data_IF_325844947341
#
_entry.id   IF_325844947341
#
_cell.length_a   1.000
_cell.length_b   1.000
_cell.length_c   1.000
_cell.angle_alpha   90.00
_cell.angle_beta   90.00
_cell.angle_gamma   90.00
#
_symmetry.space_group_name_H-M   'P 1'
#
loop_
_entity.id
_entity.type
_entity.pdbx_description
1 polymer ?
#
# COMPACT_ATOMS: atom_id res chain seq x y z
N UNK A 1 17.25 -27.63 25.53
CA UNK A 1 16.28 -26.84 25.93
C UNK A 1 16.08 -25.90 24.96
N UNK A 2 14.58 -26.06 24.36
CA UNK A 2 14.55 -25.28 23.07
C UNK A 2 13.81 -23.95 23.89
N UNK A 3 14.58 -22.58 23.67
CA UNK A 3 13.85 -21.17 24.15
C UNK A 3 12.72 -21.05 23.22
N UNK A 4 11.84 -21.07 24.03
CA UNK A 4 10.09 -21.26 22.94
C UNK A 4 10.12 -20.14 21.46
N UNK A 5 10.65 -20.89 20.54
CA UNK A 5 9.93 -19.87 19.77
C UNK A 5 8.73 -19.71 19.92
N UNK A 6 8.58 -18.13 20.03
CA UNK A 6 7.26 -17.11 20.34
C UNK A 6 6.43 -17.15 19.27
N UNK A 7 5.66 -18.29 18.45
CA UNK A 7 4.79 -18.00 17.05
C UNK A 7 3.81 -16.86 17.27
N UNK A 8 4.67 -16.26 16.08
CA UNK A 8 3.62 -14.69 15.86
C UNK A 8 2.26 -15.40 15.59
N UNK A 9 1.13 -14.11 15.99
CA UNK A 9 -0.39 -14.85 16.11
C UNK A 9 -0.98 -13.73 15.31
N UNK A 10 -1.49 -13.84 14.24
CA UNK A 10 -2.09 -12.89 13.07
C UNK A 10 -3.70 -12.75 13.18
N UNK A 11 -4.44 -12.05 13.66
CA UNK A 11 -6.25 -12.03 13.10
C UNK A 11 -6.10 -11.59 11.57
N UNK A 12 -6.71 -12.57 11.04
CA UNK A 12 -6.98 -12.16 9.89
C UNK A 12 -8.16 -11.96 9.20
N UNK A 13 -9.05 -10.69 8.53
CA UNK A 13 -10.08 -10.26 8.49
C UNK A 13 -10.44 -10.33 7.02
N UNK A 14 -10.90 -10.77 6.31
CA UNK A 14 -11.37 -11.06 4.90
C UNK A 14 -12.71 -11.50 4.82
N UNK A 15 -13.28 -11.08 3.81
CA UNK A 15 -14.81 -10.95 3.73
C UNK A 15 -15.06 -12.06 2.33
N UNK A 16 -14.26 -12.54 1.41
CA UNK A 16 -13.82 -13.28 0.69
C UNK A 16 -13.18 -14.56 1.31
N UNK A 17 -13.77 -15.74 1.01
CA UNK A 17 -13.68 -17.35 1.58
C UNK A 17 -12.72 -17.76 0.91
N UNK A 18 -12.33 -18.02 -0.42
CA UNK A 18 -11.34 -17.90 -1.26
C UNK A 18 -10.22 -17.34 -0.74
N UNK A 19 -10.16 -16.28 -0.74
CA UNK A 19 -8.84 -15.35 -0.05
C UNK A 19 -8.77 -15.63 1.00
N UNK A 20 -9.61 -15.51 2.10
CA UNK A 20 -9.19 -16.01 3.34
C UNK A 20 -8.26 -17.07 3.89
N UNK A 21 -8.58 -18.00 2.79
CA UNK A 21 -8.78 -19.62 3.16
C UNK A 21 -7.15 -19.41 2.62
N UNK A 22 -7.10 -18.67 1.08
CA UNK A 22 -5.70 -18.60 0.63
C UNK A 22 -4.36 -18.43 1.51
N UNK A 23 -4.49 -17.05 1.95
CA UNK A 23 -4.07 -16.41 3.02
C UNK A 23 -3.57 -17.04 4.08
N UNK A 24 -4.16 -17.57 4.43
CA UNK A 24 -4.09 -18.48 5.91
C UNK A 24 -3.28 -19.27 5.50
N UNK A 25 -3.35 -20.08 4.48
CA UNK A 25 -2.30 -21.48 4.41
C UNK A 25 -1.13 -21.02 4.12
N UNK A 26 -1.01 -20.01 3.30
CA UNK A 26 0.51 -19.66 3.43
C UNK A 26 0.76 -18.86 4.49
N UNK A 27 0.40 -18.36 5.57
CA UNK A 27 1.12 -17.93 6.52
C UNK A 27 0.98 -18.79 7.17
N UNK A 28 0.43 -20.30 7.65
CA UNK A 28 0.44 -20.99 8.60
C UNK A 28 1.33 -21.64 7.61
N UNK A 29 1.76 -21.93 6.43
CA UNK A 29 2.72 -22.92 6.36
C UNK A 29 4.44 -22.20 6.43
N UNK A 30 4.21 -20.87 6.95
CA UNK A 30 5.36 -19.89 7.55
C UNK A 30 5.55 -20.53 9.22
N UNK A 31 4.47 -20.68 9.56
CA UNK A 31 5.09 -21.07 11.13
C UNK A 31 4.40 -19.95 11.18
N UNK A 32 3.45 -19.78 11.64
CA UNK A 32 2.36 -18.66 11.39
C UNK A 32 1.48 -19.21 12.31
N UNK A 33 0.60 -18.74 13.42
CA UNK A 33 -0.32 -19.01 14.31
C UNK A 33 -1.75 -18.14 13.44
N UNK A 34 -2.80 -18.22 12.56
CA UNK A 34 -4.05 -17.56 12.21
C UNK A 34 -4.99 -17.86 13.03
N UNK A 35 -5.49 -16.86 13.64
CA UNK A 35 -6.92 -16.72 13.23
C UNK A 35 -8.04 -16.27 12.64
N UNK A 36 -9.18 -16.72 11.77
CA UNK A 36 -9.92 -15.91 10.10
C UNK A 36 -11.16 -16.00 11.14
N UNK A 37 -11.53 -14.30 10.35
CA UNK A 37 -12.77 -14.00 10.43
C UNK A 37 -13.46 -13.29 9.54
N UNK A 38 -14.73 -13.10 9.36
CA UNK A 38 -14.92 -12.54 8.04
C UNK A 38 -15.80 -11.51 8.12
N UNK A 39 -15.18 -10.61 9.50
CA UNK A 39 -15.97 -8.98 9.47
C UNK A 39 -15.46 -8.69 10.84
N UNK A 40 -15.44 -7.37 10.74
CA UNK A 40 -15.53 -6.47 12.16
C UNK A 40 -15.99 -6.91 13.45
N UNK A 41 -17.19 -7.14 13.71
CA UNK A 41 -17.88 -7.39 14.67
C UNK A 41 -17.18 -8.79 14.60
N UNK A 42 -16.95 -9.91 14.32
CA UNK A 42 -16.14 -11.19 14.55
C UNK A 42 -14.86 -10.86 14.85
N UNK A 43 -13.74 -10.09 14.26
CA UNK A 43 -12.51 -9.52 14.58
C UNK A 43 -12.70 -8.88 16.02
N UNK A 44 -13.64 -8.16 16.74
CA UNK A 44 -13.34 -7.46 18.32
C UNK A 44 -14.12 -8.54 19.18
N UNK A 45 -14.90 -8.99 18.43
CA UNK A 45 -15.12 -10.29 19.83
C UNK A 45 -14.10 -11.52 20.04
N UNK A 46 -12.88 -11.32 19.07
CA UNK A 46 -12.26 -12.74 18.64
C UNK A 46 -10.92 -12.12 19.80
N UNK A 47 -10.54 -10.04 19.36
CA UNK A 47 -9.40 -9.79 19.55
C UNK A 47 -8.86 -9.85 21.59
N UNK A 48 -9.80 -10.33 22.18
CA UNK A 48 -8.88 -10.40 23.76
C UNK A 48 -8.99 -11.70 24.25
N UNK A 49 -10.03 -12.91 23.32
CA UNK A 49 -9.70 -14.28 23.61
C UNK A 49 -8.21 -14.84 22.67
N UNK A 50 -8.10 -14.72 21.55
CA UNK A 50 -6.72 -14.57 20.86
C UNK A 50 -5.62 -14.08 20.92
N UNK A 51 -5.45 -12.37 21.74
CA UNK A 51 -4.53 -12.33 21.94
C UNK A 51 -3.90 -12.00 20.47
N UNK A 52 -3.91 -11.36 19.29
CA UNK A 52 -3.02 -11.08 18.42
C UNK A 52 -1.79 -10.65 18.51
N UNK A 53 -0.63 -10.46 17.80
CA UNK A 53 0.72 -9.89 17.87
C UNK A 53 0.08 -8.91 16.61
N UNK A 54 -0.62 -9.08 15.67
CA UNK A 54 -0.87 -8.19 14.74
C UNK A 54 -2.56 -8.80 13.64
N UNK A 55 -2.95 -7.41 13.46
CA UNK A 55 -4.37 -7.94 12.96
C UNK A 55 -3.78 -7.51 11.29
N UNK A 56 -4.22 -8.46 10.41
CA UNK A 56 -4.27 -8.14 8.81
C UNK A 56 -5.77 -8.30 8.24
N UNK A 57 -6.21 -7.36 7.53
CA UNK A 57 -7.28 -7.18 7.22
C UNK A 57 -7.18 -6.39 5.81
N UNK A 58 -8.60 -6.64 5.02
CA UNK A 58 -9.09 -6.17 3.94
C UNK A 58 -9.41 -4.77 4.75
N UNK A 59 -9.50 -3.97 3.59
CA UNK A 59 -10.60 -2.55 3.80
C UNK A 59 -11.96 -2.91 3.38
N UNK A 60 -12.16 -3.42 2.25
CA UNK A 60 -13.66 -3.87 2.05
C UNK A 60 -14.06 -5.21 2.41
N UNK A 61 -14.94 -4.89 3.51
CA UNK A 61 -15.53 -6.07 4.29
C UNK A 61 -17.24 -6.63 3.85
N UNK A 62 -17.55 -5.92 2.63
CA UNK A 62 -18.54 -5.84 2.77
C UNK A 62 -19.43 -4.89 3.40
N UNK A 63 -20.81 -5.37 3.87
CA UNK A 63 -22.03 -4.94 4.44
C UNK A 63 -21.66 -4.07 6.02
N UNK A 64 -21.24 -3.70 6.73
CA UNK A 64 -21.16 -3.39 7.63
C UNK A 64 -19.90 -2.30 7.90
N UNK A 65 -19.48 -2.20 9.27
CA UNK A 65 -18.03 -1.55 10.01
C UNK A 65 -17.05 -2.39 9.20
N UNK A 66 -16.01 -1.15 7.83
CA UNK A 66 -15.01 -1.50 7.18
C UNK A 66 -13.66 -2.08 7.69
N UNK A 67 -12.49 -2.39 7.29
CA UNK A 67 -11.44 -2.69 7.87
C UNK A 67 -10.63 -1.19 7.97
N UNK A 68 -11.41 -0.24 8.09
CA UNK A 68 -10.63 0.84 8.33
C UNK A 68 -11.41 1.17 10.37
N UNK A 69 -12.59 1.18 10.09
CA UNK A 69 -13.05 1.48 11.65
C UNK A 69 -12.34 0.05 12.56
N UNK A 70 -12.30 -1.08 12.04
CA UNK A 70 -11.46 -2.23 12.85
C UNK A 70 -10.22 -1.40 13.18
N UNK A 71 -9.40 -0.73 12.22
CA UNK A 71 -7.36 -0.16 12.34
C UNK A 71 -7.47 0.87 13.59
N UNK A 72 -8.97 1.71 13.33
CA UNK A 72 -9.44 3.21 14.37
C UNK A 72 -9.71 2.25 15.25
N UNK A 73 -10.35 1.44 15.46
CA UNK A 73 -10.55 0.93 17.02
C UNK A 73 -9.54 0.29 17.47
N UNK A 74 -8.70 -0.39 16.96
CA UNK A 74 -7.52 -1.43 17.56
C UNK A 74 -6.41 0.27 17.98
N UNK A 75 -6.21 1.21 17.03
CA UNK A 75 -5.42 2.18 16.83
C UNK A 75 -5.93 3.09 18.51
N UNK A 76 -7.28 3.08 18.52
CA UNK A 76 -6.96 3.98 20.21
C UNK A 76 -7.36 2.59 21.59
N UNK A 77 -7.82 1.86 21.36
CA UNK A 77 -7.90 0.79 22.68
C UNK A 77 -6.64 -0.46 22.92
N UNK A 78 -5.94 -0.68 21.62
CA UNK A 78 -4.69 -1.81 21.89
C UNK A 78 -3.55 -1.37 20.70
N UNK A 79 -2.48 0.00 20.79
CA UNK A 79 -2.09 0.47 20.57
C UNK A 79 -0.91 -0.59 20.44
N UNK A 80 -0.65 -1.25 20.62
CA UNK A 80 0.40 -2.77 20.80
C UNK A 80 -0.15 -3.61 19.79
N UNK A 81 -0.64 -3.49 19.31
CA UNK A 81 -1.15 -4.88 18.34
C UNK A 81 -0.71 -3.94 16.75
N UNK A 82 0.01 -4.89 16.08
CA UNK A 82 0.39 -4.37 14.51
C UNK A 82 -0.54 -4.08 13.67
N UNK A 83 -0.84 -3.38 12.66
CA UNK A 83 -1.41 -3.32 11.93
C UNK A 83 -1.24 -3.49 10.35
N UNK A 84 -1.55 -4.44 9.35
CA UNK A 84 -1.54 -4.94 8.29
C UNK A 84 -2.67 -4.72 7.13
N UNK A 85 -2.80 -4.02 6.74
CA UNK A 85 -3.94 -3.83 5.27
C UNK A 85 -3.69 -4.35 4.12
N UNK A 86 -4.41 -5.28 3.87
CA UNK A 86 -4.04 -6.14 2.74
C UNK A 86 -5.39 -6.39 1.53
N UNK A 87 -5.47 -5.16 0.68
CA UNK A 87 -6.68 -4.94 -0.04
C UNK A 87 -6.24 -5.08 -1.63
N UNK A 88 -7.14 -4.88 -2.34
CA UNK A 88 -7.58 -5.26 -3.90
C UNK A 88 -6.89 -4.21 -4.73
N UNK A 89 -6.74 -2.63 -4.06
CA UNK A 89 -6.46 -1.59 -5.02
C UNK A 89 -5.28 -0.69 -3.92
N UNK A 90 -4.43 -0.21 -4.81
CA UNK A 90 -3.19 0.43 -4.79
C UNK A 90 -3.69 1.48 -3.99
N UNK A 91 -4.79 2.03 -4.13
CA UNK A 91 -5.74 3.48 -3.65
C UNK A 91 -6.64 3.15 -2.47
N UNK A 92 -6.15 3.20 -0.92
CA UNK A 92 -7.15 2.83 -0.21
C UNK A 92 -9.01 3.21 -0.32
N UNK A 93 -8.39 4.97 -1.12
CA UNK A 93 -9.73 5.74 -1.72
C UNK A 93 -10.56 5.20 -2.46
N UNK A 94 -10.10 4.03 -2.89
CA UNK A 94 -11.00 3.51 -4.01
C UNK A 94 -11.77 2.05 -2.61
N UNK A 95 -10.89 1.63 -2.61
CA UNK A 95 -11.60 0.56 -1.26
C UNK A 95 -12.68 0.76 -0.07
N UNK A 96 -12.71 2.49 0.07
CA UNK A 96 -13.73 2.48 1.47
C UNK A 96 -13.59 4.41 1.34
N UNK A 97 -15.17 4.92 1.62
CA UNK A 97 -15.40 5.99 1.63
C UNK A 97 -14.79 6.94 2.43
N UNK A 98 -14.22 6.71 3.11
CA UNK A 98 -12.93 7.98 3.54
C UNK A 98 -11.63 7.35 4.16
N UNK A 99 -10.79 7.56 3.38
CA UNK A 99 -9.36 6.28 3.70
C UNK A 99 -8.54 7.49 4.97
N UNK A 100 -9.16 8.42 5.42
CA UNK A 100 -8.25 9.75 6.33
C UNK A 100 -8.51 8.68 7.91
N UNK A 101 -9.17 7.79 7.66
CA UNK A 101 -9.57 7.34 8.92
C UNK A 101 -8.86 6.24 9.35
N UNK A 102 -7.96 5.61 8.43
CA UNK A 102 -6.96 4.50 8.21
C UNK A 102 -5.87 5.19 9.37
N UNK A 103 -5.43 4.35 10.70
CA UNK A 103 -4.55 4.75 11.24
C UNK A 103 -2.82 4.93 10.44
N UNK A 104 -1.93 6.36 10.46
CA UNK A 104 -0.89 6.13 10.13
C UNK A 104 0.07 5.44 10.34
N UNK A 105 -0.01 4.66 11.06
CA UNK A 105 1.14 3.37 11.16
C UNK A 105 0.87 1.92 10.84
N UNK A 106 -0.32 1.71 10.22
CA UNK A 106 -1.07 0.87 9.51
C UNK A 106 -0.06 0.19 8.56
N UNK A 107 0.90 -1.11 8.09
CA UNK A 107 1.19 -1.36 7.29
C UNK A 107 0.21 -1.46 6.00
N UNK A 108 0.51 -1.44 4.61
CA UNK A 108 0.28 -2.12 3.34
C UNK A 108 0.36 -2.33 2.13
N UNK A 109 0.23 -3.60 1.57
CA UNK A 109 -0.22 -4.62 0.91
C UNK A 109 -1.12 -5.07 -0.17
N UNK A 110 -0.39 -4.81 -1.44
CA UNK A 110 -1.75 -5.02 -2.67
C UNK A 110 -2.08 -6.24 -2.53
N UNK A 111 -3.32 -6.93 -2.87
CA UNK A 111 -3.44 -8.66 -2.93
C UNK A 111 -2.59 -8.71 -4.08
N UNK A 112 -2.29 -8.13 -5.14
CA UNK A 112 -1.44 -8.57 -6.47
C UNK A 112 -0.25 -8.58 -6.61
N UNK A 113 0.07 -8.14 -5.73
CA UNK A 113 2.09 -8.07 -5.69
C UNK A 113 2.02 -9.18 -4.22
N UNK A 114 0.90 -9.88 -3.81
CA UNK A 114 1.49 -11.06 -2.98
C UNK A 114 1.90 -12.53 -4.08
N UNK A 115 2.70 -12.38 -4.88
CA UNK A 115 3.68 -13.03 -6.08
C UNK A 115 4.91 -13.46 -4.93
N UNK A 116 5.10 -12.74 -3.87
CA UNK A 116 5.38 -13.84 -2.61
C UNK A 116 5.30 -13.75 -1.51
N UNK A 117 4.58 -14.08 -0.62
CA UNK A 117 4.30 -14.72 0.72
C UNK A 117 5.24 -13.48 1.83
N UNK A 118 6.52 -13.97 1.53
CA UNK A 118 7.88 -13.21 2.09
C UNK A 118 7.69 -11.60 2.61
N UNK A 119 6.67 -10.85 1.45
CA UNK A 119 6.63 -9.26 1.82
C UNK A 119 5.58 -9.35 3.04
N UNK A 120 4.33 -10.20 2.87
CA UNK A 120 3.50 -10.11 3.79
C UNK A 120 4.00 -10.81 5.31
N UNK A 121 4.97 -11.45 5.06
CA UNK A 121 5.42 -11.69 6.42
C UNK A 121 6.44 -10.89 7.08
N UNK A 122 7.39 -10.25 5.91
CA UNK A 122 8.34 -9.02 6.58
C UNK A 122 7.51 -7.78 7.49
N UNK A 123 6.29 -6.95 6.65
CA UNK A 123 5.28 -6.56 6.46
C UNK A 123 4.87 -6.83 8.19
N UNK A 124 4.38 -8.32 8.34
CA UNK A 124 3.94 -8.33 9.78
C UNK A 124 4.74 -8.40 10.63
N UNK A 125 6.12 -9.12 10.41
CA UNK A 125 7.27 -8.94 11.90
C UNK A 125 7.45 -7.60 11.76
N UNK A 126 7.86 -6.67 10.59
CA UNK A 126 7.97 -5.36 11.03
C UNK A 126 6.95 -4.71 11.92
N UNK A 127 4.98 -4.95 11.41
CA UNK A 127 4.46 -3.85 12.30
C UNK A 127 4.39 -4.53 13.82
N UNK A 128 4.62 -5.52 14.37
CA UNK A 128 5.25 -6.10 15.93
C UNK A 128 5.67 -5.22 16.34
N UNK A 129 7.30 -4.86 15.86
CA UNK A 129 7.92 -4.21 16.41
C UNK A 129 8.28 -2.93 16.61
N UNK A 130 7.76 -2.14 15.36
CA UNK A 130 7.36 -0.81 16.03
C UNK A 130 5.94 -0.40 15.85
N UNK A 131 5.20 -1.05 16.53
CA UNK A 131 3.82 -0.35 16.89
C UNK A 131 3.23 1.15 16.92
N UNK A 132 2.94 1.63 16.01
CA UNK A 132 3.00 2.90 15.61
C UNK A 132 4.03 3.60 15.00
N UNK A 133 5.12 3.14 14.42
CA UNK A 133 6.14 3.60 13.31
C UNK A 133 7.14 3.47 12.27
N UNK A 134 5.71 2.69 11.40
CA UNK A 134 6.01 1.49 10.15
C UNK A 134 5.78 2.99 9.10
N UNK A 135 7.17 3.27 8.78
CA UNK A 135 8.19 3.36 7.83
C UNK A 135 8.86 2.17 6.85
N UNK A 136 7.49 1.04 6.46
CA UNK A 136 7.59 -0.08 5.95
C UNK A 136 7.86 -0.13 4.36
N UNK A 137 8.61 -0.66 3.26
CA UNK A 137 9.28 -0.92 2.34
C UNK A 137 8.20 -0.95 1.51
N UNK A 138 7.06 0.26 0.76
CA UNK A 138 6.56 0.19 -0.31
C UNK A 138 5.24 1.24 -0.33
N UNK A 139 5.52 2.19 -1.40
CA UNK A 139 5.22 3.25 -1.45
C UNK A 139 3.18 3.23 -1.01
N UNK A 140 2.96 4.58 -0.21
CA UNK A 140 1.33 4.64 -0.59
C UNK A 140 0.73 5.60 0.52
N UNK A 141 1.48 6.01 1.42
CA UNK A 141 1.09 7.19 2.48
C UNK A 141 1.80 8.49 1.64
N UNK A 142 0.94 9.38 1.31
CA UNK A 142 0.67 10.86 1.09
C UNK A 142 1.96 11.81 1.37
N UNK A 143 3.30 11.31 0.77
CA UNK A 143 3.95 12.24 0.14
C UNK A 143 4.05 12.98 -1.14
N UNK A 144 3.03 13.89 -1.38
CA UNK A 144 3.24 14.07 -2.68
C UNK A 144 4.43 15.00 -3.34
N UNK A 145 4.57 14.16 -4.11
CA UNK A 145 6.44 13.90 -4.75
C UNK A 145 6.40 15.12 -5.30
N UNK A 146 8.02 15.70 -4.42
CA UNK A 146 8.26 17.42 -4.70
C UNK A 146 8.95 16.88 -6.44
N UNK A 147 8.34 17.86 -7.14
CA UNK A 147 9.26 17.72 -8.64
C UNK A 147 10.25 19.50 -8.95
N UNK A 148 10.81 19.06 -9.26
CA UNK A 148 11.63 20.50 -9.73
C UNK A 148 10.44 21.26 -10.98
N UNK A 149 10.69 22.72 -11.05
CA UNK A 149 10.05 23.38 -11.98
C UNK A 149 10.00 23.16 -13.99
N UNK A 150 10.91 22.55 -14.19
CA UNK A 150 11.50 22.07 -14.82
C UNK A 150 10.36 20.63 -15.41
N UNK A 151 10.94 19.30 -14.39
CA UNK A 151 9.74 18.54 -14.12
C UNK A 151 8.48 18.79 -14.26
N UNK A 152 8.08 19.92 -13.44
CA UNK A 152 6.76 19.87 -13.74
C UNK A 152 6.08 20.11 -15.00
N UNK A 153 6.65 21.19 -15.57
CA UNK A 153 6.68 22.09 -17.09
C UNK A 153 7.08 20.42 -18.17
N UNK A 154 7.18 19.34 -18.40
CA UNK A 154 7.24 18.27 -18.34
C UNK A 154 6.34 17.34 -18.44
N UNK A 155 5.79 17.29 -17.16
CA UNK A 155 4.58 16.30 -17.09
C UNK A 155 3.13 17.13 -17.77
N UNK A 156 3.34 18.59 -17.74
CA UNK A 156 2.42 19.34 -17.81
C UNK A 156 2.04 19.04 -19.63
N UNK A 157 3.80 19.12 -20.29
CA UNK A 157 3.58 19.03 -21.31
C UNK A 157 2.95 17.70 -22.22
N UNK A 158 3.11 16.35 -20.93
CA UNK A 158 2.91 15.37 -21.17
C UNK A 158 1.29 14.93 -21.22
N UNK A 159 1.15 15.54 -20.12
CA UNK A 159 -0.50 15.82 -19.95
C UNK A 159 -1.51 16.38 -20.59
N UNK A 160 -0.93 17.08 -21.49
CA UNK A 160 -1.39 17.64 -23.08
C UNK A 160 -1.31 16.83 -24.31
N UNK A 161 -0.57 15.46 -24.00
CA UNK A 161 -0.51 14.54 -25.06
C UNK A 161 0.56 14.71 -26.08
N UNK A 162 1.79 15.68 -25.57
CA UNK A 162 2.37 16.17 -26.43
C UNK A 162 4.08 14.61 -27.15
N UNK A 163 3.93 14.87 -28.12
CA UNK A 163 5.37 13.72 -28.18
C UNK A 163 6.66 13.99 -27.53
N UNK A 164 7.63 13.17 -27.82
CA UNK A 164 8.88 13.68 -27.22
C UNK A 164 9.42 14.54 -28.39
N UNK A 165 9.21 14.37 -29.63
CA UNK A 165 9.56 15.38 -30.22
C UNK A 165 8.83 16.54 -30.48
N UNK A 166 7.47 16.81 -30.06
CA UNK A 166 6.59 18.27 -30.19
C UNK A 166 7.25 19.03 -28.44
N UNK A 167 8.05 17.78 -27.50
CA UNK A 167 8.61 18.45 -26.16
C UNK A 167 9.91 19.31 -26.70
N UNK A 168 10.45 18.65 -27.35
CA UNK A 168 11.45 18.98 -27.74
C UNK A 168 11.55 20.14 -28.56
N UNK A 169 10.86 19.90 -29.69
CA UNK A 169 10.34 21.66 -30.59
C UNK A 169 9.76 22.32 -29.37
N UNK A 170 8.98 22.53 -28.61
CA UNK A 170 8.17 23.43 -27.73
C UNK A 170 9.71 24.04 -26.84
N UNK A 171 10.71 23.53 -26.35
CA UNK A 171 11.88 23.42 -25.58
C UNK A 171 12.93 24.21 -26.28
N UNK A 172 13.26 24.15 -27.72
CA UNK A 172 14.22 24.45 -28.26
C UNK A 172 15.37 23.73 -28.17
N UNK A 173 14.99 22.08 -27.69
CA UNK A 173 16.02 21.29 -27.71
C UNK A 173 16.22 19.88 -28.50
N UNK A 174 17.19 19.53 -28.33
CA UNK A 174 17.37 18.33 -29.36
C UNK A 174 16.62 17.00 -29.07
N UNK A 175 15.80 16.28 -29.50
CA UNK A 175 14.72 14.60 -29.56
C UNK A 175 15.17 14.07 -28.58
N UNK A 176 16.83 13.91 -28.43
CA UNK A 176 17.61 12.39 -27.41
C UNK A 176 18.00 13.98 -26.05
N UNK A 177 17.55 15.06 -25.83
CA UNK A 177 17.97 15.71 -24.60
C UNK A 177 16.35 15.30 -24.45
N UNK A 178 15.40 15.89 -24.89
CA UNK A 178 13.81 15.88 -24.51
C UNK A 178 13.52 14.61 -24.13
N UNK A 179 14.17 13.25 -24.77
CA UNK A 179 13.94 11.93 -24.37
C UNK A 179 14.37 11.93 -22.94
N UNK A 180 15.76 12.14 -22.54
CA UNK A 180 16.12 11.89 -21.45
C UNK A 180 15.63 13.03 -20.23
N UNK A 181 15.14 13.95 -20.74
CA UNK A 181 14.33 14.68 -19.37
C UNK A 181 13.49 13.99 -18.89
N UNK A 182 12.42 13.52 -19.51
CA UNK A 182 11.11 12.35 -19.81
C UNK A 182 11.56 11.28 -18.79
N UNK A 183 12.93 10.64 -19.04
CA UNK A 183 13.54 9.41 -18.17
C UNK A 183 13.69 10.38 -16.86
N UNK A 184 14.69 11.31 -17.11
CA UNK A 184 14.87 11.62 -15.37
C UNK A 184 13.58 11.86 -14.49
N UNK A 185 12.45 12.73 -15.01
CA UNK A 185 11.11 12.54 -14.58
C UNK A 185 10.61 11.62 -14.08
N UNK A 186 10.33 10.73 -14.89
CA UNK A 186 9.79 9.28 -14.68
C UNK A 186 10.32 8.79 -13.84
N UNK A 187 11.96 9.18 -13.07
CA UNK A 187 12.88 8.16 -12.66
C UNK A 187 12.52 9.40 -11.02
N UNK A 188 12.48 10.47 -11.12
CA UNK A 188 11.90 11.43 -9.83
C UNK A 188 10.42 10.82 -9.52
N UNK A 189 9.25 10.18 -9.89
CA UNK A 189 8.51 9.92 -9.52
C UNK A 189 8.37 8.47 -9.31
N UNK A 190 9.64 8.06 -8.99
CA UNK A 190 9.65 6.25 -9.23
C UNK A 190 8.60 5.80 -10.31
N UNK A 191 8.58 6.01 -11.32
CA UNK A 191 7.46 5.28 -12.27
C UNK A 191 8.59 4.26 -13.23
N UNK A 192 9.56 4.31 -13.51
CA UNK A 192 10.34 3.48 -13.87
C UNK A 192 10.98 1.97 -12.81
N UNK A 193 10.58 0.99 -13.83
CA UNK A 193 10.74 -0.41 -13.08
C UNK A 193 9.96 -1.63 -13.86
N UNK A 194 8.85 -1.15 -14.09
CA UNK A 194 7.81 -2.29 -14.77
C UNK A 194 7.42 -2.38 -16.07
N UNK A 195 8.19 -3.34 -16.52
CA UNK A 195 8.38 -3.99 -18.40
C UNK A 195 6.90 -3.81 -19.16
N UNK A 196 5.47 -4.21 -17.80
CA UNK A 196 4.31 -4.01 -18.46
C UNK A 196 3.35 -2.84 -18.37
N UNK A 197 4.21 -1.57 -17.84
CA UNK A 197 3.27 -0.30 -17.44
C UNK A 197 3.80 0.74 -18.49
N UNK A 198 3.24 1.26 -19.08
CA UNK A 198 3.60 2.69 -19.51
C UNK A 198 4.11 3.66 -18.28
N UNK A 199 5.30 3.85 -18.34
CA UNK A 199 5.65 4.94 -17.35
C UNK A 199 4.83 6.95 -17.60
N UNK A 200 4.68 6.68 -18.79
CA UNK A 200 4.16 8.25 -19.27
C UNK A 200 2.67 7.89 -18.84
N UNK A 201 1.81 6.72 -18.73
CA UNK A 201 0.80 6.65 -18.49
C UNK A 201 0.13 7.12 -16.88
N UNK A 202 1.29 6.19 -16.53
CA UNK A 202 1.52 6.53 -14.37
C UNK A 202 1.57 7.85 -13.82
N UNK A 203 2.66 8.42 -15.04
CA UNK A 203 3.13 10.03 -14.56
C UNK A 203 1.86 11.24 -14.50
N UNK A 204 0.79 10.78 -15.88
CA UNK A 204 -0.12 11.58 -16.17
C UNK A 204 -1.47 11.21 -14.90
N UNK A 205 -1.36 10.56 -14.42
CA UNK A 205 -2.39 10.15 -13.43
C UNK A 205 -2.36 10.52 -11.89
N UNK A 206 -0.70 10.53 -11.69
CA UNK A 206 -0.06 11.17 -10.81
C UNK A 206 -0.37 12.39 -10.34
N UNK A 207 -0.08 13.03 -11.75
CA UNK A 207 -0.68 14.83 -12.22
C UNK A 207 -1.93 15.09 -11.46
N UNK A 208 -2.76 14.63 -12.44
CA UNK A 208 -4.13 14.66 -12.36
C UNK A 208 -4.87 14.71 -11.14
N UNK A 209 -4.17 13.21 -10.11
CA UNK A 209 -4.27 13.33 -9.12
C UNK A 209 -4.45 14.09 -7.90
N UNK A 210 -3.10 14.92 -8.14
CA UNK A 210 -2.81 15.79 -7.03
C UNK A 210 -1.66 15.52 -6.25
N UNK A 211 -1.22 14.23 -6.48
CA UNK A 211 0.18 13.54 -5.72
C UNK A 211 1.57 13.99 -6.19
N UNK A 212 1.62 15.39 -6.73
CA UNK A 212 3.00 15.75 -7.90
C UNK A 212 2.59 17.29 -7.16
N UNK A 213 3.66 17.72 -6.01
CA UNK A 213 4.03 19.08 -5.67
C UNK A 213 5.23 20.32 -6.24
N UNK A 214 5.59 20.91 -7.14
CA UNK A 214 6.51 21.62 -7.11
C UNK A 214 7.27 22.45 -6.10
N UNK A 215 8.42 22.07 -6.19
CA UNK A 215 9.45 22.70 -5.05
C UNK A 215 9.65 24.22 -5.59
#
# INVERSE_FOLDING_TARGET
MNVGQKTIRVLLVEDDDFTRNVVREMLVASGIEVHQVASVAQAIETLDEFDPHVVVTDLDLGHGPDGADLLTKISEERPWIGMVIMTAHASPELAINDASRIPEHAGYIVKSELNSIQNLITLIEESIVMPGNFKGAGSGRDEKITVTSTQAEILRMIADGLSNASIAETRGISLRAAEALVQRTFAALGVNGDPNINPRVVAVRMWQQGKVVVK
#
